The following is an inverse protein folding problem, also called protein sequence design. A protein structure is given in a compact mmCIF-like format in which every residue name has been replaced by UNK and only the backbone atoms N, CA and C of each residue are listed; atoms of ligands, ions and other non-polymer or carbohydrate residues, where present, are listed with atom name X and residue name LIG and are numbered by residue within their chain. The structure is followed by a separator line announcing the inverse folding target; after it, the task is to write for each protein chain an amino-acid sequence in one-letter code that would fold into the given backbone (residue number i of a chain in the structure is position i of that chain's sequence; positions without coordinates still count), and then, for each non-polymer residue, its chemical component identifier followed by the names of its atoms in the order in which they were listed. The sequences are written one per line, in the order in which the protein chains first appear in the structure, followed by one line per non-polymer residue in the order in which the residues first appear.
data_IF_598432953387
#
_entry.id   IF_598432953387
#
_cell.length_a   1.000
_cell.length_b   1.000
_cell.length_c   1.000
_cell.angle_alpha   90.00
_cell.angle_beta   90.00
_cell.angle_gamma   90.00
#
_symmetry.space_group_name_H-M   'P 1'
#
loop_
_entity.id
_entity.type
_entity.pdbx_description
1 polymer ?
#
# COMPACT_ATOMS: atom_id res chain seq x y z
N UNK A 1 20.11 0.92 -12.30
CA UNK A 1 19.04 1.96 -12.79
C UNK A 1 19.89 3.43 -12.19
N UNK A 2 19.23 4.44 -13.10
CA UNK A 2 19.97 5.66 -12.90
C UNK A 2 19.57 6.36 -11.36
N UNK A 3 18.57 5.55 -10.97
CA UNK A 3 18.18 5.74 -9.26
C UNK A 3 19.08 5.20 -8.26
N UNK A 4 19.45 4.23 -8.55
CA UNK A 4 20.90 3.63 -7.34
C UNK A 4 21.82 4.20 -8.12
N UNK A 5 22.10 4.69 -9.23
CA UNK A 5 23.89 5.37 -9.45
C UNK A 5 23.21 6.80 -8.55
N UNK A 6 22.44 7.56 -8.65
CA UNK A 6 22.32 9.08 -8.24
C UNK A 6 22.27 8.62 -6.71
N UNK A 7 22.40 7.61 -6.01
CA UNK A 7 22.12 7.07 -4.72
C UNK A 7 20.27 8.23 -4.20
N UNK A 8 19.58 8.00 -5.03
CA UNK A 8 18.54 8.39 -4.34
C UNK A 8 17.74 7.87 -3.71
N UNK A 9 17.15 7.69 -2.47
CA UNK A 9 16.90 7.11 -1.30
C UNK A 9 14.90 7.21 -1.39
N UNK A 10 14.22 8.29 -1.56
CA UNK A 10 13.20 7.65 -1.38
C UNK A 10 12.81 9.05 -3.18
N UNK A 11 11.27 8.22 -3.84
CA UNK A 11 10.38 9.32 -4.94
C UNK A 11 9.03 9.49 -4.48
N UNK A 12 8.77 10.53 -4.94
CA UNK A 12 7.05 10.71 -5.54
C UNK A 12 6.65 10.30 -6.66
N UNK A 13 5.80 9.46 -6.44
CA UNK A 13 5.29 9.57 -7.99
C UNK A 13 3.32 9.51 -8.20
N UNK A 14 3.05 10.78 -8.47
CA UNK A 14 1.58 11.42 -8.04
C UNK A 14 1.24 11.27 -9.44
N UNK A 15 1.19 9.92 -10.14
CA UNK A 15 0.63 10.01 -11.30
C UNK A 15 0.76 8.34 -11.36
N UNK A 16 -0.01 8.24 -12.41
CA UNK A 16 -0.85 6.84 -12.89
C UNK A 16 -1.84 6.67 -13.87
N UNK A 17 -2.30 5.19 -14.33
CA UNK A 17 -2.86 5.04 -15.31
C UNK A 17 -4.47 5.11 -15.23
N UNK A 18 -5.20 6.38 -15.85
CA UNK A 18 -6.94 5.81 -15.78
C UNK A 18 -7.25 4.54 -15.84
N UNK A 19 -7.94 4.11 -14.68
CA UNK A 19 -8.68 2.77 -14.96
C UNK A 19 -10.78 3.09 -15.07
N UNK A 20 -11.34 2.25 -15.20
CA UNK A 20 -12.64 2.30 -15.47
C UNK A 20 -13.06 3.34 -16.11
N UNK A 21 -14.27 4.14 -15.70
CA UNK A 21 -14.83 5.22 -15.91
C UNK A 21 -13.70 6.12 -15.25
N UNK A 22 -14.17 7.59 -16.15
CA UNK A 22 -13.47 8.56 -16.03
C UNK A 22 -14.10 10.14 -16.67
N UNK A 23 -14.51 11.25 -16.39
CA UNK A 23 -14.67 11.93 -16.89
C UNK A 23 -13.79 12.97 -17.84
N UNK A 24 -13.98 12.98 -19.23
CA UNK A 24 -12.71 13.42 -19.80
C UNK A 24 -12.98 14.89 -19.65
N UNK A 25 -12.76 15.88 -18.98
CA UNK A 25 -12.90 17.62 -19.28
C UNK A 25 -12.79 18.20 -20.15
N UNK A 26 -11.62 17.51 -21.02
CA UNK A 26 -11.07 18.35 -22.07
C UNK A 26 -12.24 18.36 -23.42
N UNK A 27 -12.65 17.08 -23.19
CA UNK A 27 -13.79 16.69 -24.48
C UNK A 27 -15.09 16.46 -24.13
N UNK A 28 -15.37 17.08 -22.63
CA UNK A 28 -16.72 17.40 -22.20
C UNK A 28 -17.21 15.65 -22.31
N UNK A 29 -16.92 14.57 -21.79
CA UNK A 29 -17.66 13.56 -22.09
C UNK A 29 -17.07 12.04 -20.90
N UNK A 30 -18.06 11.29 -20.78
CA UNK A 30 -17.52 10.21 -20.18
C UNK A 30 -17.11 8.90 -21.14
N UNK A 31 -15.81 8.45 -20.68
CA UNK A 31 -14.75 7.73 -20.99
C UNK A 31 -15.06 6.16 -19.76
N UNK A 32 -15.30 5.14 -20.83
CA UNK A 32 -14.88 3.71 -20.09
C UNK A 32 -13.06 3.49 -20.57
N UNK A 33 -12.55 2.86 -19.72
CA UNK A 33 -11.36 2.86 -20.18
C UNK A 33 -10.70 1.08 -20.48
N UNK A 34 -12.08 0.16 -19.86
CA UNK A 34 -11.77 -0.90 -20.05
C UNK A 34 -11.89 -1.59 -21.98
N UNK A 35 -11.19 -2.54 -21.95
CA UNK A 35 -11.11 -3.03 -23.54
C UNK A 35 -12.38 -3.23 -24.34
N UNK A 36 -12.27 -3.69 -25.65
CA UNK A 36 -13.90 -3.61 -26.25
C UNK A 36 -14.14 -4.97 -25.84
N UNK A 37 -15.61 -4.43 -25.48
CA UNK A 37 -16.80 -5.59 -25.24
C UNK A 37 -16.21 -6.12 -23.72
N UNK A 38 -15.20 -5.52 -22.82
CA UNK A 38 -15.18 -6.02 -21.58
C UNK A 38 -16.29 -4.85 -20.75
N UNK A 39 -16.93 -5.38 -19.57
CA UNK A 39 -17.39 -5.06 -18.46
C UNK A 39 -17.29 -4.34 -17.43
N UNK A 40 -15.64 -4.60 -16.99
CA UNK A 40 -14.73 -4.37 -15.99
C UNK A 40 -13.86 -4.04 -16.42
N UNK A 41 -13.18 -2.90 -16.48
CA UNK A 41 -11.85 -2.67 -16.78
C UNK A 41 -10.67 -3.84 -15.96
N UNK A 42 -9.89 -4.51 -16.83
CA UNK A 42 -9.15 -5.69 -16.30
C UNK A 42 -7.64 -5.08 -15.81
N UNK A 43 -7.39 -4.02 -15.91
CA UNK A 43 -6.57 -2.85 -15.20
C UNK A 43 -6.36 -3.31 -13.77
N UNK A 44 -7.77 -3.27 -13.41
CA UNK A 44 -8.32 -2.96 -11.79
C UNK A 44 -7.13 -3.77 -10.94
N UNK A 45 -6.71 -3.55 -10.11
CA UNK A 45 -5.69 -5.15 -9.64
C UNK A 45 -4.47 -5.68 -10.01
N UNK A 46 -4.29 -5.47 -11.14
CA UNK A 46 -3.54 -6.18 -12.15
C UNK A 46 -1.98 -6.09 -11.95
N UNK A 47 -1.43 -7.17 -11.62
CA UNK A 47 0.12 -6.89 -12.00
C UNK A 47 0.53 -7.10 -12.90
N UNK A 48 1.09 -6.01 -13.93
CA UNK A 48 1.16 -5.48 -15.43
C UNK A 48 2.76 -5.52 -15.76
N UNK A 49 3.36 -5.15 -16.80
CA UNK A 49 4.85 -4.95 -17.42
C UNK A 49 5.10 -3.67 -16.04
N UNK A 50 4.37 -2.83 -16.06
CA UNK A 50 4.66 -1.50 -15.44
C UNK A 50 4.98 -1.91 -13.49
N UNK A 51 3.98 -2.74 -13.27
CA UNK A 51 4.34 -3.43 -11.95
C UNK A 51 5.54 -3.89 -11.42
N UNK A 52 6.02 -5.21 -12.67
CA UNK A 52 6.97 -5.71 -13.10
C UNK A 52 8.37 -5.10 -13.27
N UNK A 53 8.62 -3.89 -13.32
CA UNK A 53 9.34 -2.62 -13.79
C UNK A 53 9.84 -2.40 -12.75
N UNK A 54 8.94 -1.65 -11.91
CA UNK A 54 8.73 -0.84 -10.61
C UNK A 54 9.79 -2.02 -9.54
N UNK A 55 8.83 -3.26 -9.78
CA UNK A 55 9.48 -4.46 -8.66
C UNK A 55 11.44 -4.70 -9.02
N UNK A 56 11.67 -4.84 -9.91
CA UNK A 56 12.90 -5.06 -10.96
C UNK A 56 13.77 -4.28 -10.89
N UNK A 57 13.06 -2.44 -10.07
CA UNK A 57 13.83 -1.28 -10.09
C UNK A 57 14.81 -1.16 -8.43
N UNK A 58 13.22 -1.43 -7.60
CA UNK A 58 13.41 -1.79 -6.48
C UNK A 58 14.21 -2.59 -5.79
N UNK A 59 14.77 -4.24 -6.69
CA UNK A 59 15.33 -5.35 -5.84
C UNK A 59 16.54 -4.97 -6.05
N UNK A 60 16.76 -4.01 -7.25
CA UNK A 60 18.32 -3.68 -8.19
C UNK A 60 18.34 -2.51 -7.22
N UNK A 61 17.81 -1.96 -6.61
CA UNK A 61 18.39 -0.09 -5.23
C UNK A 61 17.79 -0.96 -4.27
N UNK A 62 18.31 -1.36 -3.49
CA UNK A 62 18.03 -1.47 -2.00
C UNK A 62 17.36 -0.45 -1.15
N UNK A 63 18.25 0.63 -1.47
CA UNK A 63 17.65 1.99 -0.49
C UNK A 63 17.34 2.45 -1.12
N UNK A 64 16.61 2.48 -2.20
CA UNK A 64 15.49 3.17 -3.17
C UNK A 64 13.96 3.05 -2.89
N UNK A 65 13.07 3.71 -2.00
CA UNK A 65 12.02 3.10 -2.15
C UNK A 65 11.02 4.30 -2.99
N UNK A 66 9.82 3.83 -3.78
CA UNK A 66 9.40 4.32 -4.68
C UNK A 66 8.26 4.61 -3.92
N UNK A 67 7.83 5.80 -3.76
CA UNK A 67 6.13 6.18 -2.97
C UNK A 67 4.99 6.71 -4.05
N UNK A 68 4.19 6.20 -4.20
CA UNK A 68 3.05 5.75 -5.46
C UNK A 68 1.69 6.37 -4.94
N UNK A 69 1.13 7.29 -5.88
CA UNK A 69 -0.66 7.92 -5.17
C UNK A 69 -1.30 6.31 -5.63
N UNK A 70 -2.40 5.76 -4.93
CA UNK A 70 -3.19 5.27 -5.21
C UNK A 70 -3.97 5.28 -6.36
N UNK A 71 -4.29 6.37 -6.41
CA UNK A 71 -5.72 7.02 -7.69
C UNK A 71 -7.07 7.24 -6.97
N UNK A 72 -7.51 8.23 -7.96
CA UNK A 72 -8.88 8.79 -7.68
C UNK A 72 -10.16 8.97 -8.48
N UNK A 73 -9.55 7.51 -8.77
CA UNK A 73 -11.49 7.18 -9.69
C UNK A 73 -12.11 6.28 -9.25
N UNK A 74 -12.18 6.15 -8.23
CA UNK A 74 -13.50 4.93 -7.58
C UNK A 74 -14.68 5.47 -7.60
N UNK A 75 -14.83 6.97 -7.23
CA UNK A 75 -16.23 7.48 -7.27
C UNK A 75 -16.24 7.68 -8.84
N UNK A 76 -16.18 7.48 -10.08
CA UNK A 76 -16.13 7.64 -11.37
C UNK A 76 -16.54 6.81 -11.67
N UNK A 77 -18.56 6.77 -11.77
CA UNK A 77 -19.00 5.51 -12.13
C UNK A 77 -19.49 6.07 -13.27
N UNK A 78 -19.16 6.29 -14.37
CA UNK A 78 -19.70 6.99 -15.13
C UNK A 78 -21.18 7.76 -15.40
N UNK A 79 -21.91 7.65 -16.40
CA UNK A 79 -23.14 8.00 -16.70
C UNK A 79 -24.27 7.16 -15.96
N UNK A 80 -24.83 8.18 -15.08
CA UNK A 80 -25.74 7.30 -13.94
C UNK A 80 -27.46 7.66 -14.02
N UNK A 81 -28.31 6.80 -12.95
CA UNK A 81 -29.31 7.18 -13.28
C UNK A 81 -29.88 7.96 -11.71
N UNK A 82 -30.99 8.34 -11.83
CA UNK A 82 -31.71 8.56 -10.66
C UNK A 82 -32.18 7.29 -10.03
N UNK A 83 -32.18 6.25 -8.92
CA UNK A 83 -32.69 5.19 -8.74
C UNK A 83 -34.48 5.26 -8.59
N UNK A 84 -34.88 6.73 -8.03
CA UNK A 84 -35.88 7.16 -7.68
C UNK A 84 -36.72 7.49 -8.92
N UNK A 85 -36.39 8.02 -9.88
CA UNK A 85 -36.66 8.83 -11.24
C UNK A 85 -36.90 7.96 -12.16
N UNK A 86 -35.40 7.17 -12.61
CA UNK A 86 -34.88 6.40 -13.73
C UNK A 86 -34.35 7.49 -14.58
N UNK A 87 -34.71 8.84 -14.29
CA UNK A 87 -33.46 9.35 -15.25
C UNK A 87 -31.99 10.05 -15.34
N UNK A 88 -31.61 9.95 -16.41
CA UNK A 88 -29.78 10.22 -16.12
C UNK A 88 -29.37 11.64 -15.58
N UNK A 89 -28.60 11.49 -14.45
CA UNK A 89 -27.67 12.58 -13.82
C UNK A 89 -27.50 13.93 -14.93
N UNK A 90 -27.55 14.84 -14.81
CA UNK A 90 -27.18 16.25 -15.78
C UNK A 90 -27.59 15.51 -17.63
N UNK A 91 -28.75 15.23 -17.94
CA UNK A 91 -29.00 14.18 -19.15
C UNK A 91 -28.05 13.77 -19.42
N UNK A 92 -27.07 13.22 -19.22
CA UNK A 92 -25.67 12.54 -20.10
C UNK A 92 -26.03 11.41 -19.82
N UNK A 93 -26.63 10.55 -20.66
CA UNK A 93 -26.69 9.15 -21.05
C UNK A 93 -25.78 8.26 -21.70
N UNK A 94 -24.66 8.95 -22.75
CA UNK A 94 -23.68 8.28 -23.41
C UNK A 94 -22.44 8.48 -22.70
N UNK A 95 -21.98 7.22 -23.12
CA UNK A 95 -20.37 7.31 -22.99
C UNK A 95 -19.53 6.42 -24.35
N UNK A 96 -17.90 6.92 -24.07
CA UNK A 96 -17.04 6.40 -25.07
C UNK A 96 -16.23 5.62 -24.29
N UNK A 97 -15.94 4.98 -25.38
CA UNK A 97 -14.98 3.64 -25.28
C UNK A 97 -14.02 3.57 -26.59
N UNK A 98 -12.99 2.69 -26.13
CA UNK A 98 -12.04 2.08 -27.58
C UNK A 98 -12.65 1.23 -28.29
N UNK A 99 -12.89 0.94 -29.89
CA UNK A 99 -13.01 0.08 -30.83
C UNK A 99 -11.79 -0.96 -30.57
N UNK A 100 -11.97 -2.22 -30.98
CA UNK A 100 -10.57 -3.00 -31.15
C UNK A 100 -9.32 -3.06 -31.64
N UNK A 101 -9.71 -1.49 -32.38
CA UNK A 101 -8.51 -0.92 -32.75
C UNK A 101 -7.49 0.15 -32.04
N UNK A 102 -8.14 0.22 -30.75
CA UNK A 102 -8.30 1.46 -29.76
C UNK A 102 -8.42 2.95 -30.38
N UNK A 103 -9.36 2.81 -31.14
CA UNK A 103 -9.77 4.30 -31.33
C UNK A 103 -10.90 4.74 -30.48
N UNK A 104 -11.11 5.97 -30.11
CA UNK A 104 -12.52 6.06 -29.63
C UNK A 104 -13.93 6.48 -30.25
N UNK A 105 -14.90 5.80 -29.83
CA UNK A 105 -16.22 5.61 -30.82
C UNK A 105 -17.20 6.24 -29.27
N UNK A 106 -18.07 6.99 -29.87
CA UNK A 106 -19.21 6.94 -29.10
C UNK A 106 -20.43 5.42 -28.65
N UNK A 107 -20.15 4.86 -27.50
CA UNK A 107 -21.05 3.99 -27.74
C UNK A 107 -22.18 3.64 -27.25
N UNK A 108 -22.82 5.18 -27.27
CA UNK A 108 -24.22 5.29 -27.05
C UNK A 108 -24.84 5.49 -25.54
N UNK A 109 -25.95 4.77 -25.49
CA UNK A 109 -26.43 4.82 -23.85
C UNK A 109 -25.53 3.77 -23.31
N UNK A 110 -24.90 4.36 -21.89
CA UNK A 110 -24.48 3.04 -21.05
C UNK A 110 -25.53 1.66 -20.60
N UNK A 111 -24.88 0.99 -20.86
CA UNK A 111 -25.54 -0.24 -20.21
C UNK A 111 -25.47 -0.73 -19.31
N UNK A 112 -26.11 -1.04 -18.52
CA UNK A 112 -26.24 -1.69 -17.03
C UNK A 112 -25.23 -2.57 -16.64
N UNK A 113 -24.82 -3.53 -17.90
CA UNK A 113 -23.45 -4.76 -17.18
C UNK A 113 -22.37 -3.82 -17.47
N UNK A 114 -22.15 -2.96 -17.36
CA UNK A 114 -20.79 -2.29 -17.10
C UNK A 114 -20.81 -2.31 -15.55
N UNK A 115 -19.71 -2.25 -14.89
CA UNK A 115 -19.37 -2.19 -13.70
C UNK A 115 -19.33 -0.74 -13.36
N UNK A 116 -19.55 -0.05 -12.23
CA UNK A 116 -19.08 0.95 -11.38
C UNK A 116 -17.60 0.61 -11.37
N UNK A 117 -17.27 1.91 -10.76
CA UNK A 117 -15.80 1.93 -9.95
C UNK A 117 -15.68 1.76 -8.35
N UNK A 118 -17.05 1.68 -7.66
CA UNK A 118 -17.41 2.34 -6.41
C UNK A 118 -17.17 0.92 -5.96
N UNK A 119 -16.91 -0.05 -6.10
CA UNK A 119 -16.58 -1.37 -5.14
C UNK A 119 -15.10 -1.41 -4.56
N UNK A 120 -14.42 -2.71 -4.34
CA UNK A 120 -13.29 -3.01 -3.87
C UNK A 120 -12.31 -3.32 -5.27
N UNK A 121 -11.16 -3.32 -5.29
CA UNK A 121 -10.18 -3.57 -6.50
C UNK A 121 -10.33 -2.77 -7.38
N UNK A 122 -10.17 -1.21 -6.86
CA UNK A 122 -10.18 -0.04 -8.04
C UNK A 122 -8.96 0.71 -7.98
N UNK A 123 -7.92 -0.52 -7.63
CA UNK A 123 -6.30 0.25 -7.24
C UNK A 123 -5.71 0.06 -9.11
N UNK A 124 -4.93 1.00 -9.84
CA UNK A 124 -4.63 1.22 -11.00
C UNK A 124 -3.69 -0.24 -11.16
N UNK A 125 -3.09 -0.71 -12.39
CA UNK A 125 -2.35 -1.60 -12.29
C UNK A 125 -0.87 -1.71 -11.97
N UNK A 126 -0.35 -0.33 -12.75
CA UNK A 126 0.75 0.39 -12.08
C UNK A 126 1.26 0.99 -10.58
N UNK A 127 0.16 0.24 -9.57
CA UNK A 127 0.38 0.55 -8.30
C UNK A 127 0.15 -0.64 -7.56
N UNK A 128 0.15 -1.48 -8.28
CA UNK A 128 0.12 -2.94 -7.50
C UNK A 128 1.31 -3.48 -7.41
N UNK A 129 2.46 -3.28 -7.30
CA UNK A 129 3.81 -3.42 -7.46
C UNK A 129 4.17 -3.75 -6.02
N UNK A 130 4.80 -5.19 -5.75
CA UNK A 130 5.08 -5.65 -4.81
C UNK A 130 5.66 -4.75 -3.51
N UNK A 131 7.06 -4.09 -4.19
CA UNK A 131 7.93 -3.52 -3.36
C UNK A 131 7.93 -1.70 -3.02
N UNK A 132 7.12 -1.36 -3.92
CA UNK A 132 6.34 0.34 -3.62
C UNK A 132 6.03 0.56 -2.27
N UNK A 133 5.86 1.59 -1.94
CA UNK A 133 4.63 1.88 -0.86
C UNK A 133 3.59 3.01 -1.64
N UNK A 134 2.16 1.99 -1.56
CA UNK A 134 1.06 2.55 -2.50
C UNK A 134 0.30 3.32 -1.15
N UNK A 135 0.23 4.63 -1.50
CA UNK A 135 -0.54 5.30 -0.32
C UNK A 135 -2.01 5.88 -0.71
N UNK A 136 -2.89 5.68 -0.28
CA UNK A 136 -4.50 6.29 -0.28
C UNK A 136 -4.55 7.80 0.33
N UNK A 137 -5.80 8.13 0.38
CA UNK A 137 -6.06 9.46 0.53
C UNK A 137 -6.71 9.46 1.67
N UNK A 138 -6.83 10.30 2.97
CA UNK A 138 -7.85 10.11 4.26
C UNK A 138 -8.01 12.29 4.28
N UNK A 139 -9.08 12.21 4.85
CA UNK A 139 -8.98 13.50 5.09
C UNK A 139 -8.12 14.14 6.62
N UNK A 140 -7.57 15.25 6.60
CA UNK A 140 -6.80 15.59 7.33
C UNK A 140 -7.54 15.51 8.53
N UNK A 141 -6.73 15.47 9.70
CA UNK A 141 -7.25 15.17 11.08
C UNK A 141 -6.46 16.60 11.71
N UNK A 142 -6.98 17.39 11.73
CA UNK A 142 -6.75 18.96 12.63
C UNK A 142 -6.59 18.72 13.84
N UNK A 143 -7.11 17.76 14.80
CA UNK A 143 -6.99 17.87 16.08
C UNK A 143 -5.94 16.70 16.23
N UNK A 144 -5.26 16.15 15.53
CA UNK A 144 -4.22 14.98 15.74
C UNK A 144 -5.13 13.74 15.53
N UNK A 145 -4.76 12.57 15.33
CA UNK A 145 -5.48 11.18 16.00
C UNK A 145 -5.60 11.34 16.94
N UNK A 146 -6.44 10.44 17.54
CA UNK A 146 -6.52 10.09 18.48
C UNK A 146 -7.36 8.76 19.22
N UNK A 147 -7.84 8.08 17.72
CA UNK A 147 -8.80 6.93 18.28
C UNK A 147 -8.90 6.39 16.36
N UNK A 148 -8.86 5.18 15.97
CA UNK A 148 -9.15 4.71 14.27
C UNK A 148 -10.37 5.08 13.81
N UNK A 149 -11.51 5.74 14.58
CA UNK A 149 -12.63 6.53 14.26
C UNK A 149 -12.09 7.79 13.31
N UNK A 150 -11.55 8.21 14.01
CA UNK A 150 -10.17 9.83 12.85
C UNK A 150 -9.83 9.65 11.90
N UNK A 151 -9.44 8.49 11.19
CA UNK A 151 -9.16 8.42 10.02
C UNK A 151 -10.13 7.94 9.08
N UNK A 152 -10.35 9.35 8.74
CA UNK A 152 -12.03 9.50 7.49
C UNK A 152 -11.23 8.95 5.89
N UNK A 153 -11.34 7.68 5.43
CA UNK A 153 -10.92 7.70 3.94
C UNK A 153 -11.85 8.52 3.32
N UNK A 154 -11.33 9.36 2.30
CA UNK A 154 -11.92 9.79 1.35
C UNK A 154 -12.23 8.95 0.04
N UNK A 155 -13.71 9.72 -0.17
CA UNK A 155 -14.60 8.64 -1.14
C UNK A 155 -13.58 8.30 -2.87
N UNK A 156 -13.49 9.74 -3.11
CA UNK A 156 -12.07 9.61 -4.45
C UNK A 156 -11.43 8.16 -4.51
N UNK A 157 -10.45 7.98 -3.48
CA UNK A 157 -9.55 7.42 -3.10
C UNK A 157 -9.44 5.97 -3.53
N UNK A 158 -8.89 5.37 -4.32
CA UNK A 158 -8.64 4.25 -4.67
C UNK A 158 -8.00 3.26 -3.92
N UNK A 159 -8.09 1.78 -3.68
CA UNK A 159 -8.00 0.81 -2.97
C UNK A 159 -8.37 -0.69 -3.18
N UNK A 160 -7.69 -1.66 -2.77
CA UNK A 160 -7.84 -2.62 -3.04
C UNK A 160 -9.18 -4.03 -3.02
N UNK A 161 -8.65 -5.25 -3.16
CA UNK A 161 -7.79 -6.01 -2.98
C UNK A 161 -6.95 -5.43 -4.51
N UNK A 162 -5.51 -6.06 -4.62
CA UNK A 162 -4.75 -6.55 -6.01
C UNK A 162 -5.20 -7.76 -6.44
N UNK A 163 -5.39 -8.14 -8.05
CA UNK A 163 -6.25 -9.53 -8.66
C UNK A 163 -5.85 -10.52 -7.23
N UNK A 164 -4.61 -10.92 -6.96
CA UNK A 164 -3.87 -11.87 -6.66
C UNK A 164 -4.16 -11.64 -4.94
N UNK A 165 -5.29 -10.91 -4.40
CA UNK A 165 -5.41 -10.52 -3.14
C UNK A 165 -4.47 -9.58 -1.92
N UNK A 166 -3.46 -9.29 -2.86
CA UNK A 166 -2.18 -8.25 -1.85
C UNK A 166 -2.70 -7.27 -1.03
N UNK A 167 -2.32 -6.65 0.01
CA UNK A 167 -3.09 -5.53 0.78
C UNK A 167 -2.63 -5.01 -0.11
N UNK A 168 -3.25 -3.90 -0.38
CA UNK A 168 -3.10 -2.40 -0.98
C UNK A 168 -3.84 -1.09 -1.10
N UNK A 169 -3.98 -0.17 -0.44
CA UNK A 169 -2.64 0.91 -0.80
C UNK A 169 -1.80 0.47 0.93
N UNK A 170 -0.44 0.58 0.72
CA UNK A 170 0.09 0.11 1.39
C UNK A 170 -0.24 0.98 2.86
N UNK A 171 -0.58 2.32 3.13
CA UNK A 171 -0.59 3.27 4.02
C UNK A 171 -1.73 4.03 3.58
N UNK A 172 -2.05 4.64 4.39
CA UNK A 172 -2.92 6.13 3.74
C UNK A 172 -2.18 7.37 4.70
N UNK A 173 -2.09 8.50 3.94
CA UNK A 173 -1.83 9.98 4.22
C UNK A 173 -3.31 10.80 4.25
N UNK A 174 -2.83 11.64 4.60
CA UNK A 174 -3.74 13.46 4.23
C UNK A 174 -3.42 13.61 2.85
N UNK A 175 -4.58 13.83 1.93
CA UNK A 175 -4.40 13.73 0.90
C UNK A 175 -5.79 14.98 0.66
N UNK A 176 -6.73 15.66 1.91
CA UNK A 176 -7.96 16.50 1.36
C UNK A 176 -7.61 17.49 1.93
N UNK A 177 -7.53 19.07 0.63
CA UNK A 177 -7.39 20.26 0.81
C UNK A 177 -5.98 20.95 1.51
N UNK A 178 -5.04 19.99 1.19
CA UNK A 178 -3.33 20.26 1.35
C UNK A 178 -3.42 21.09 0.36
N UNK A 179 -2.78 22.24 1.24
CA UNK A 179 -2.62 23.59 1.20
C UNK A 179 -1.13 23.42 0.97
N UNK A 180 -0.30 23.74 -0.80
CA UNK A 180 0.63 23.97 -0.90
C UNK A 180 0.86 24.77 -2.32
N UNK A 181 2.16 24.43 -2.90
CA UNK A 181 2.76 25.21 -3.76
C UNK A 181 1.82 25.25 -5.05
N UNK A 182 1.42 25.74 -6.18
CA UNK A 182 0.89 25.54 -7.31
C UNK A 182 1.32 26.35 -8.45
N UNK A 183 1.67 25.17 -9.76
CA UNK A 183 2.52 25.81 -11.12
C UNK A 183 1.82 27.33 -11.63
N UNK A 184 1.17 27.88 -11.11
CA UNK A 184 0.90 28.76 -11.58
C UNK A 184 1.63 30.43 -12.15
N UNK A 185 2.63 30.60 -11.23
CA UNK A 185 3.63 31.60 -10.72
C UNK A 185 4.77 31.10 -9.81
N UNK A 186 5.74 31.80 -9.91
CA UNK A 186 6.24 31.52 -8.58
C UNK A 186 5.76 31.69 -6.82
N UNK A 187 4.90 32.38 -6.50
CA UNK A 187 4.44 33.02 -5.41
C UNK A 187 2.54 32.16 -5.22
N UNK A 188 2.41 31.44 -6.50
CA UNK A 188 1.35 30.57 -6.17
C UNK A 188 0.68 29.94 -5.00
N UNK A 189 0.00 29.79 -4.60
CA UNK A 189 -0.38 28.43 -3.29
C UNK A 189 -1.75 28.17 -2.99
N UNK A 190 -2.07 27.44 -3.02
CA UNK A 190 -3.69 26.66 -3.11
C UNK A 190 -3.99 25.35 -2.09
N UNK A 191 -5.00 24.93 -2.21
CA UNK A 191 -5.67 23.87 -1.63
C UNK A 191 -6.08 22.55 -3.10
N UNK A 192 -5.25 21.85 -2.80
CA UNK A 192 -5.73 20.66 -3.72
C UNK A 192 -6.27 19.40 -2.77
N UNK A 193 -6.66 18.63 -3.77
CA UNK A 193 -6.81 16.97 -3.23
C UNK A 193 -6.93 15.95 -4.13
N UNK A 194 -6.51 14.74 -3.27
CA UNK A 194 -5.96 13.49 -4.04
C UNK A 194 -5.22 12.45 -3.44
N UNK A 195 -5.09 11.41 -3.70
CA UNK A 195 -4.02 10.14 -3.40
C UNK A 195 -2.50 10.87 -3.98
N UNK A 196 -2.60 11.83 -4.61
CA UNK A 196 -1.22 12.72 -5.42
C UNK A 196 -0.86 13.57 -4.40
N UNK A 197 -1.82 14.29 -3.59
CA UNK A 197 -1.68 15.06 -1.77
C UNK A 197 -0.70 14.59 -0.96
N UNK A 198 -1.29 13.07 -0.99
CA UNK A 198 -0.97 11.98 0.30
C UNK A 198 0.11 11.58 0.29
N UNK A 199 0.58 11.24 -1.22
CA UNK A 199 1.86 10.22 -0.91
C UNK A 199 3.42 11.26 -1.56
N UNK A 200 3.25 12.54 -1.70
CA UNK A 200 4.09 13.65 -1.31
C UNK A 200 4.69 13.56 0.25
N UNK A 201 3.32 13.69 1.04
CA UNK A 201 3.39 14.14 2.70
C UNK A 201 4.04 12.91 3.06
N UNK A 202 3.69 11.26 2.52
CA UNK A 202 4.26 10.28 3.08
C UNK A 202 5.44 10.31 2.36
N UNK A 203 6.06 10.46 1.27
CA UNK A 203 7.39 10.54 0.89
C UNK A 203 8.44 11.33 1.72
N UNK A 204 7.67 12.88 1.94
CA UNK A 204 8.73 13.68 2.68
C UNK A 204 8.88 13.31 4.21
N UNK A 205 7.68 12.68 4.52
CA UNK A 205 8.15 11.90 6.09
C UNK A 205 8.93 10.89 6.12
N UNK A 206 9.01 10.18 5.33
CA UNK A 206 10.54 9.17 4.96
C UNK A 206 11.48 9.48 4.35
N UNK A 207 11.43 10.56 3.72
CA UNK A 207 12.80 11.28 3.71
C UNK A 207 13.51 11.56 4.98
N UNK A 208 13.01 12.40 5.58
CA UNK A 208 12.64 13.10 7.20
C UNK A 208 13.25 11.48 8.24
N UNK A 209 13.01 10.38 7.97
CA UNK A 209 13.40 9.27 8.53
C UNK A 209 14.65 8.94 8.17
N UNK A 210 15.15 8.77 7.03
CA UNK A 210 16.29 8.56 6.27
C UNK A 210 17.30 9.91 6.94
N UNK A 211 17.26 10.86 6.78
CA UNK A 211 18.06 12.17 7.69
C UNK A 211 17.82 11.71 9.21
N UNK A 212 16.71 11.20 9.63
CA UNK A 212 17.04 11.49 11.20
C UNK A 212 17.90 10.07 11.32
N UNK A 213 18.12 8.88 10.42
CA UNK A 213 19.27 7.71 10.28
C UNK A 213 20.61 7.78 10.34
N UNK A 214 20.52 9.09 9.64
CA UNK A 214 21.94 9.15 8.76
C UNK A 214 22.59 10.14 9.93
N UNK A 215 22.18 11.14 10.35
CA UNK A 215 22.20 11.82 11.56
C UNK A 215 22.47 11.29 13.40
N UNK A 216 22.32 9.65 13.04
CA UNK A 216 22.24 8.79 14.29
C UNK A 216 23.54 7.84 13.76
N UNK A 217 23.36 7.26 13.08
CA UNK A 217 24.25 6.32 12.92
C UNK A 217 25.18 6.49 11.29
N UNK A 218 25.16 7.22 10.43
CA UNK A 218 25.72 7.78 9.38
C UNK A 218 25.62 6.84 8.38
N UNK A 219 24.47 6.32 7.82
CA UNK A 219 24.01 5.59 7.15
C UNK A 219 22.58 5.73 6.89
N UNK A 220 21.87 5.33 5.95
CA UNK A 220 20.64 5.60 5.25
C UNK A 220 20.14 3.99 5.81
N UNK A 221 18.98 4.01 5.44
CA UNK A 221 18.41 2.49 5.93
C UNK A 221 17.52 1.60 4.50
N UNK A 222 17.22 0.83 4.57
CA UNK A 222 17.12 0.14 3.74
C UNK A 222 15.96 0.33 2.88
N UNK A 223 15.18 0.32 1.80
CA UNK A 223 13.75 0.71 1.19
C UNK A 223 12.83 -0.46 2.15
N UNK A 224 13.27 -1.36 2.24
CA UNK A 224 12.24 -2.92 3.18
C UNK A 224 12.35 -2.25 4.55
N UNK A 225 13.35 -1.80 4.90
CA UNK A 225 13.05 -0.97 6.60
C UNK A 225 12.25 -0.24 6.95
N UNK A 226 12.68 1.12 5.83
CA UNK A 226 11.37 1.95 5.70
C UNK A 226 10.38 1.93 5.50
N UNK A 227 10.28 0.63 4.87
CA UNK A 227 8.52 0.25 4.10
C UNK A 227 8.03 0.02 6.07
N UNK A 228 9.19 -0.98 6.16
CA UNK A 228 8.55 -1.41 7.46
C UNK A 228 8.23 -1.21 8.52
N UNK A 229 9.54 0.12 8.76
CA UNK A 229 8.80 1.06 10.20
C UNK A 229 7.74 1.76 9.77
N UNK A 230 7.32 1.90 8.76
CA UNK A 230 6.00 2.86 8.46
C UNK A 230 4.42 2.34 8.85
N UNK A 231 5.08 1.23 8.46
CA UNK A 231 3.91 -0.19 8.62
C UNK A 231 3.88 -0.46 9.92
N UNK A 232 5.12 -0.90 10.93
CA UNK A 232 5.29 -1.17 12.12
C UNK A 232 4.63 -0.34 13.00
N UNK A 233 4.65 1.15 12.83
CA UNK A 233 4.14 2.56 13.52
C UNK A 233 3.08 3.03 13.22
N UNK A 234 2.36 2.57 12.35
CA UNK A 234 1.07 3.43 11.59
C UNK A 234 0.01 3.27 12.70
N UNK A 235 -0.60 4.41 12.54
CA UNK A 235 -2.06 4.21 13.63
C UNK A 235 -3.12 3.41 13.00
N UNK A 236 -3.72 2.68 13.62
CA UNK A 236 -5.10 1.42 13.43
C UNK A 236 -5.85 3.24 12.62
N UNK A 237 -6.39 2.13 11.68
CA UNK A 237 -7.95 2.68 10.86
C UNK A 237 -8.78 1.88 11.10
N UNK A 238 -9.59 2.02 9.86
CA UNK A 238 -11.03 1.14 9.43
C UNK A 238 -12.07 0.51 10.67
N UNK A 239 -12.37 0.04 10.65
CA UNK A 239 -13.62 -0.81 11.45
C UNK A 239 -13.08 -1.87 12.38
N UNK A 240 -12.07 -2.85 12.01
CA UNK A 240 -12.05 -4.06 12.76
C UNK A 240 -10.30 -3.43 12.82
N UNK A 241 -9.65 -4.11 13.95
CA UNK A 241 -8.18 -4.69 14.34
C UNK A 241 -7.84 -4.81 12.98
N UNK A 242 -6.05 -4.71 12.94
CA UNK A 242 -5.15 -5.16 11.94
C UNK A 242 -5.64 -4.51 10.46
N UNK A 243 -5.01 -4.86 9.13
CA UNK A 243 -5.11 -4.48 8.45
C UNK A 243 -6.26 -4.47 7.29
N UNK A 244 -7.01 -3.40 6.66
CA UNK A 244 -8.05 -3.60 5.43
C UNK A 244 -7.54 -3.33 4.62
N UNK A 245 -8.51 -3.50 2.80
CA UNK A 245 -7.90 -2.74 1.77
C UNK A 245 -8.13 -1.16 1.69
N UNK A 246 -8.72 -0.93 2.55
CA UNK A 246 -9.21 0.60 2.15
C UNK A 246 -8.06 1.16 2.64
N UNK A 247 -7.44 1.02 4.04
CA UNK A 247 -6.43 1.65 4.39
C UNK A 247 -4.94 0.95 4.81
N UNK A 248 -5.10 -0.23 4.52
CA UNK A 248 -3.30 -0.98 4.51
C UNK A 248 -3.36 -1.29 5.71
N UNK A 249 -2.26 -1.13 6.11
CA UNK A 249 -1.81 -0.79 7.45
C UNK A 249 -2.40 0.21 8.46
N UNK A 250 -2.76 1.05 7.76
CA UNK A 250 -3.37 2.12 8.64
C UNK A 250 -2.95 4.01 8.56
N UNK A 251 -2.51 4.56 9.03
CA UNK A 251 -2.39 6.14 9.25
C UNK A 251 -0.64 5.94 9.14
N UNK A 252 -0.15 6.89 8.30
CA UNK A 252 1.38 7.15 8.67
C UNK A 252 1.57 7.70 9.68
N UNK A 253 2.68 7.08 10.98
CA UNK A 253 3.10 8.10 12.49
C UNK A 253 4.40 8.20 12.08
N UNK A 254 4.42 9.40 11.40
CA UNK A 254 6.25 9.46 11.71
C UNK A 254 6.70 9.91 13.01
N UNK A 255 5.66 10.60 13.68
CA UNK A 255 6.41 10.55 15.06
C UNK A 255 7.12 9.48 15.77
N UNK A 256 5.97 8.30 15.45
CA UNK A 256 6.32 6.97 16.33
C UNK A 256 7.35 6.05 15.58
N UNK A 257 7.09 6.47 14.47
CA UNK A 257 8.71 5.95 13.32
C UNK A 257 10.04 6.57 13.82
N UNK A 258 9.69 7.64 14.28
CA UNK A 258 11.05 8.31 14.19
C UNK A 258 11.96 7.95 15.63
N UNK A 259 10.62 7.99 16.79
CA UNK A 259 10.92 7.13 18.24
C UNK A 259 11.77 5.71 18.35
N UNK A 260 10.84 5.34 17.16
CA UNK A 260 11.70 3.62 17.16
C UNK A 260 12.76 3.44 16.69
N UNK A 261 13.08 3.95 15.31
CA UNK A 261 14.68 4.43 14.79
C UNK A 261 15.11 5.25 15.76
N UNK A 262 14.89 5.99 16.54
CA UNK A 262 15.97 6.48 17.19
C UNK A 262 16.39 5.39 18.47
N UNK A 263 15.13 4.75 19.18
CA UNK A 263 15.73 3.81 19.99
C UNK A 263 16.17 2.98 19.57
N UNK A 264 15.75 1.81 18.36
CA UNK A 264 17.07 1.38 17.57
C UNK A 264 18.23 1.11 17.35
N UNK A 265 18.16 1.99 17.15
CA UNK A 265 19.84 3.02 16.67
C UNK A 265 20.88 3.31 17.55
N UNK A 266 20.08 4.02 18.77
CA UNK A 266 20.53 4.52 20.38
C UNK A 266 21.11 3.43 20.87
N UNK A 267 20.44 1.91 21.19
CA UNK A 267 20.78 1.24 22.14
C UNK A 267 21.66 0.46 21.00
N UNK A 268 21.72 0.23 19.80
CA UNK A 268 22.28 -0.65 18.94
C UNK A 268 21.53 -2.08 18.90
N UNK A 269 20.06 -1.64 19.13
CA UNK A 269 19.53 -3.18 19.03
C UNK A 269 19.74 -4.26 20.50
N UNK A 270 20.31 -3.91 21.46
CA UNK A 270 19.99 -4.27 22.55
C UNK A 270 18.86 -4.74 23.06
N UNK A 271 18.57 -5.74 23.63
CA UNK A 271 17.66 -6.82 23.95
C UNK A 271 16.87 -6.40 24.90
N UNK A 272 17.19 -4.86 25.15
CA UNK A 272 16.42 -4.26 26.63
C UNK A 272 15.86 -2.56 25.72
N UNK A 273 16.39 -2.62 25.19
CA UNK A 273 15.35 -1.82 24.01
C UNK A 273 13.95 -2.15 23.92
N UNK A 274 12.98 -1.05 23.38
CA UNK A 274 11.62 -0.97 23.75
C UNK A 274 11.51 -1.29 22.02
N UNK A 275 12.37 -0.88 20.92
CA UNK A 275 12.38 -1.06 19.48
C UNK A 275 13.66 -1.71 19.26
N UNK A 276 13.17 -2.41 18.09
CA UNK A 276 14.55 -3.49 17.33
C UNK A 276 14.61 -3.21 15.98
N UNK A 277 15.22 -3.30 14.99
CA UNK A 277 15.16 -3.20 13.67
C UNK A 277 16.65 -3.84 13.35
N UNK A 278 15.98 -5.35 12.62
CA UNK A 278 17.32 -6.00 11.47
C UNK A 278 17.32 -5.95 10.89
N UNK A 279 18.73 -5.83 9.62
CA UNK A 279 18.29 -5.77 8.25
C UNK A 279 19.14 -6.92 7.85
N UNK A 280 18.50 -8.04 7.91
CA UNK A 280 19.20 -9.43 8.10
C UNK A 280 19.25 -10.33 6.29
N UNK A 281 19.86 -11.44 5.78
CA UNK A 281 19.56 -12.14 4.57
C UNK A 281 18.84 -13.53 5.41
N UNK A 282 18.18 -13.93 4.97
CA UNK A 282 17.44 -15.41 5.06
C UNK A 282 18.26 -16.38 3.95
N UNK A 283 18.99 -17.35 4.18
CA UNK A 283 19.75 -18.53 3.15
C UNK A 283 18.59 -19.73 3.08
N UNK A 284 18.44 -19.90 1.40
CA UNK A 284 18.05 -21.09 1.61
C UNK A 284 17.91 -22.49 2.22
N UNK A 285 16.42 -22.71 2.85
CA UNK A 285 16.57 -23.55 3.79
C UNK A 285 16.73 -23.40 5.16
N UNK A 286 17.10 -22.31 5.68
CA UNK A 286 17.40 -21.56 6.75
C UNK A 286 16.59 -20.68 7.36
N UNK A 287 16.56 -20.67 8.34
CA UNK A 287 15.41 -20.11 9.89
C UNK A 287 16.59 -18.70 10.46
N UNK A 288 15.85 -17.92 10.74
CA UNK A 288 16.19 -16.79 11.85
C UNK A 288 15.59 -16.61 12.89
N UNK A 289 16.15 -16.77 13.80
CA UNK A 289 15.09 -16.31 15.06
C UNK A 289 15.67 -14.98 16.11
N UNK A 290 14.90 -14.95 16.85
CA UNK A 290 15.09 -13.58 17.13
C UNK A 290 14.28 -13.67 18.93
N UNK A 291 15.32 -13.69 19.97
CA UNK A 291 14.39 -13.39 21.92
C UNK A 291 13.96 -12.33 21.90
N UNK A 292 12.95 -11.93 22.92
CA UNK A 292 12.78 -10.54 23.29
C UNK A 292 12.25 -11.04 24.48
N UNK A 293 12.28 -10.36 25.71
CA UNK A 293 11.64 -10.28 26.68
C UNK A 293 10.60 -9.40 26.79
N UNK A 294 8.86 -9.74 26.80
CA UNK A 294 8.10 -8.42 27.08
C UNK A 294 8.36 -7.52 28.53
N UNK A 295 8.28 -6.45 28.19
CA UNK A 295 8.64 -5.50 29.39
C UNK A 295 6.98 -4.88 29.99
N UNK A 296 5.93 -5.50 28.95
CA UNK A 296 4.54 -5.29 29.33
C UNK A 296 3.67 -4.07 29.53
N UNK A 297 4.75 -2.53 29.04
CA UNK A 297 4.02 -1.50 28.67
C UNK A 297 3.46 -0.93 27.34
N UNK A 298 3.53 -1.72 26.62
CA UNK A 298 2.60 -2.12 25.22
C UNK A 298 2.98 -3.27 24.29
N UNK A 299 1.63 -2.89 23.55
CA UNK A 299 1.65 -4.07 22.79
C UNK A 299 2.96 -4.71 22.02
N UNK A 300 2.93 -5.58 22.10
CA UNK A 300 4.23 -6.21 21.44
C UNK A 300 4.06 -6.34 19.76
N UNK A 301 4.63 -6.31 19.13
CA UNK A 301 4.56 -6.48 17.78
C UNK A 301 5.91 -6.94 16.97
N UNK A 302 5.74 -7.58 15.26
CA UNK A 302 6.76 -7.80 14.73
C UNK A 302 6.62 -7.17 13.27
N UNK A 303 7.37 -6.91 12.63
CA UNK A 303 6.74 -6.60 11.59
C UNK A 303 7.84 -7.03 10.15
N UNK A 304 7.93 -7.96 9.24
CA UNK A 304 8.26 -7.96 8.23
C UNK A 304 8.08 -8.06 7.19
N UNK A 305 9.35 -7.06 6.17
CA UNK A 305 9.05 -7.05 4.99
C UNK A 305 10.33 -7.05 4.25
N UNK A 306 10.48 -7.45 3.01
CA UNK A 306 11.54 -7.68 2.32
C UNK A 306 11.54 -7.15 1.00
N UNK A 307 12.22 -6.91 0.09
CA UNK A 307 12.14 -6.48 -1.09
C UNK A 307 12.32 -7.70 -2.15
N UNK A 308 11.03 -8.31 -2.71
CA UNK A 308 11.23 -9.84 -3.42
C UNK A 308 10.88 -9.49 -4.77
N UNK A 309 11.75 -10.45 -5.58
CA UNK A 309 11.82 -10.80 -6.70
C UNK A 309 10.99 -10.13 -7.87
N UNK A 310 10.81 -9.93 -8.95
CA UNK A 310 9.80 -9.60 -9.96
C UNK A 310 8.70 -11.23 -9.99
N UNK A 311 7.44 -10.80 -9.61
CA UNK A 311 6.63 -11.52 -10.56
C UNK A 311 6.44 -12.19 -11.59
N UNK A 312 5.69 -13.01 -12.03
CA UNK A 312 4.58 -13.19 -13.53
C UNK A 312 3.84 -11.88 -13.56
N UNK A 313 4.17 -11.19 -15.04
CA UNK A 313 2.94 -10.66 -15.65
C UNK A 313 1.61 -11.20 -16.02
N UNK A 314 0.33 -10.56 -15.41
CA UNK A 314 -0.79 -11.03 -15.72
C UNK A 314 -1.00 -10.40 -16.96
N UNK A 315 -2.36 -10.93 -17.73
CA UNK A 315 -2.82 -10.61 -18.52
C UNK A 315 -4.58 -10.31 -18.87
N UNK A 316 -4.73 -11.42 -17.81
CA UNK A 316 -6.07 -11.88 -17.39
C UNK A 316 -6.56 -11.59 -16.53
N UNK A 317 -8.06 -10.76 -16.63
CA UNK A 317 -9.25 -10.00 -15.54
C UNK A 317 -9.31 -10.92 -14.53
N UNK A 318 -8.92 -10.67 -13.02
CA UNK A 318 -9.12 -10.84 -12.12
C UNK A 318 -8.59 -12.05 -11.56
N UNK A 319 -7.04 -12.16 -12.01
CA UNK A 319 -6.14 -13.44 -12.02
C UNK A 319 -5.76 -13.77 -10.52
N UNK A 320 -6.07 -14.50 -9.87
CA UNK A 320 -5.76 -14.19 -8.59
C UNK A 320 -4.67 -15.36 -8.01
N UNK A 321 -3.73 -15.62 -8.76
CA UNK A 321 -2.68 -16.57 -8.71
C UNK A 321 -1.84 -15.54 -8.06
N UNK A 322 -0.67 -15.78 -6.72
CA UNK A 322 0.06 -15.03 -6.26
C UNK A 322 1.18 -14.69 -7.19
N UNK A 323 1.74 -13.13 -7.04
CA UNK A 323 2.64 -12.94 -7.74
C UNK A 323 4.04 -12.49 -6.41
N UNK A 324 3.80 -13.25 -5.06
CA UNK A 324 5.05 -13.57 -4.30
C UNK A 324 5.59 -14.53 -5.09
N UNK A 325 6.86 -14.02 -5.12
CA UNK A 325 7.88 -15.08 -5.54
C UNK A 325 8.62 -16.17 -4.14
N UNK A 326 9.22 -15.39 -3.45
CA UNK A 326 9.87 -15.44 -2.10
C UNK A 326 9.21 -15.42 -1.09
N UNK A 327 8.50 -16.93 -0.95
CA UNK A 327 7.24 -16.85 0.47
C UNK A 327 8.05 -17.19 1.84
N UNK A 328 7.87 -15.30 2.30
CA UNK A 328 8.66 -15.63 3.66
C UNK A 328 7.51 -15.96 4.77
N UNK A 329 8.08 -16.47 5.96
CA UNK A 329 6.98 -16.49 6.85
C UNK A 329 7.32 -15.60 8.24
N UNK A 330 6.46 -14.54 8.80
CA UNK A 330 6.50 -14.16 10.48
C UNK A 330 6.30 -15.30 11.45
N UNK A 331 6.43 -15.88 12.27
CA UNK A 331 6.01 -16.36 13.37
C UNK A 331 6.00 -15.93 14.38
N UNK A 332 5.67 -15.75 15.83
CA UNK A 332 6.07 -15.33 17.43
C UNK A 332 5.36 -16.49 18.25
N UNK A 333 6.22 -17.05 18.93
CA UNK A 333 5.95 -17.77 20.06
C UNK A 333 6.38 -17.61 21.47
N UNK A 334 5.41 -17.81 22.46
CA UNK A 334 5.65 -17.85 24.27
C UNK A 334 5.87 -19.08 24.49
N UNK A 335 6.31 -19.92 23.74
CA UNK A 335 6.88 -21.45 24.17
C UNK A 335 5.29 -21.76 24.33
N UNK A 336 4.70 -21.54 23.94
CA UNK A 336 3.30 -22.23 24.79
C UNK A 336 2.49 -22.60 23.22
N UNK A 337 2.03 -20.97 23.22
CA UNK A 337 1.01 -20.91 21.64
C UNK A 337 2.23 -20.08 20.88
N UNK A 338 1.89 -20.42 19.22
CA UNK A 338 2.13 -19.34 18.13
C UNK A 338 0.90 -18.64 17.62
N UNK A 339 1.78 -17.55 17.21
CA UNK A 339 0.67 -16.52 16.83
C UNK A 339 1.44 -16.18 15.74
N UNK A 340 0.41 -15.95 14.68
CA UNK A 340 0.54 -16.27 13.12
C UNK A 340 0.02 -14.37 12.73
N UNK A 341 0.67 -14.16 11.41
CA UNK A 341 0.63 -12.83 10.79
C UNK A 341 -1.29 -12.72 10.81
N UNK A 342 -1.24 -11.35 10.45
CA UNK A 342 -2.21 -11.01 10.05
C UNK A 342 -2.51 -11.33 8.38
N UNK A 343 -4.25 -11.90 8.10
CA UNK A 343 -4.24 -12.02 6.34
C UNK A 343 -5.90 -11.70 6.01
N UNK A 344 -6.15 -11.35 4.80
CA UNK A 344 -7.64 -10.43 4.18
C UNK A 344 -7.92 -11.59 3.56
N UNK A 345 -9.24 -11.39 3.17
CA UNK A 345 -9.95 -12.62 2.46
C UNK A 345 -10.73 -11.57 0.99
N UNK A 346 -9.60 -12.14 0.32
CA UNK A 346 -10.21 -11.08 -1.19
C UNK A 346 -11.22 -11.93 -1.83
N UNK A 347 -11.96 -12.66 -1.59
CA UNK A 347 -13.81 -12.96 -1.51
C UNK A 347 -14.51 -12.39 -1.10
N UNK A 348 -14.07 -11.72 0.53
CA UNK A 348 -14.73 -11.12 1.16
C UNK A 348 -14.12 -9.47 1.84
N UNK A 349 -13.85 -9.34 0.76
CA UNK A 349 -13.22 -7.84 1.22
C UNK A 349 -13.31 -6.78 2.28
N UNK A 350 -14.62 -6.67 2.46
CA UNK A 350 -15.16 -5.95 3.81
C UNK A 350 -14.86 -6.82 5.02
N UNK A 351 -14.71 -7.85 5.04
CA UNK A 351 -14.37 -8.91 6.25
C UNK A 351 -13.31 -8.23 7.49
N UNK A 352 -13.03 -8.59 8.36
CA UNK A 352 -12.33 -8.23 9.43
C UNK A 352 -10.78 -9.27 9.57
N UNK A 353 -10.07 -8.52 9.74
CA UNK A 353 -8.33 -9.05 9.21
C UNK A 353 -8.33 -10.40 10.39
N UNK A 354 -7.85 -11.76 10.08
CA UNK A 354 -7.88 -12.81 10.73
C UNK A 354 -6.05 -12.78 10.83
N UNK A 355 -5.86 -13.89 11.58
CA UNK A 355 -4.62 -14.69 12.13
C UNK A 355 -4.44 -15.67 11.26
N UNK A 356 -3.59 -15.84 10.19
CA UNK A 356 -3.20 -17.28 9.42
C UNK A 356 -1.90 -16.83 8.78
N UNK A 357 -1.69 -17.71 7.69
CA UNK A 357 -0.35 -17.83 6.60
C UNK A 357 -0.83 -16.94 5.89
N UNK A 358 -0.07 -15.85 5.77
CA UNK A 358 -0.11 -14.87 4.15
C UNK A 358 1.48 -15.58 3.74
N UNK A 359 0.93 -15.43 2.11
CA UNK A 359 1.45 -16.19 1.05
C UNK A 359 1.41 -15.11 -0.30
N UNK A 360 0.86 -14.43 -0.15
CA UNK A 360 0.46 -12.95 -1.18
C UNK A 360 1.36 -11.93 -1.02
N UNK A 361 1.57 -11.27 0.50
CA UNK A 361 2.38 -10.14 0.71
C UNK A 361 3.71 -10.08 0.96
N UNK A 362 4.34 -9.73 0.70
CA UNK A 362 5.89 -9.44 1.25
C UNK A 362 6.10 -8.29 2.32
N UNK A 363 5.09 -8.15 2.89
CA UNK A 363 4.87 -7.82 4.46
C UNK A 363 4.11 -8.74 5.18
N UNK A 364 4.57 -8.64 5.73
CA UNK A 364 3.94 -9.50 7.74
C UNK A 364 4.12 -8.75 9.18
N UNK A 365 3.15 -8.70 9.63
CA UNK A 365 2.37 -8.14 10.74
C UNK A 365 1.93 -9.08 11.69
N UNK A 366 2.25 -8.95 12.98
CA UNK A 366 2.20 -9.78 14.52
C UNK A 366 1.91 -8.55 15.62
N UNK A 367 0.52 -9.04 15.90
CA UNK A 367 0.71 -8.05 17.06
C UNK A 367 -0.02 -8.54 18.47
N UNK A 368 0.63 -8.54 19.72
CA UNK A 368 0.02 -8.98 20.78
C UNK A 368 -0.28 -7.99 21.21
N UNK A 369 -1.62 -7.61 21.84
CA UNK A 369 -2.14 -6.38 23.03
C UNK A 369 -1.63 -6.55 24.45
N UNK A 370 -1.87 -8.16 24.76
CA UNK A 370 -1.73 -8.58 26.26
C UNK A 370 -0.34 -9.47 26.00
N UNK A 371 0.57 -8.75 26.56
CA UNK A 371 1.47 -9.66 27.02
C UNK A 371 1.93 -9.78 28.60
N UNK A 372 2.17 -10.93 28.76
CA UNK A 372 2.72 -11.02 30.39
C UNK A 372 4.35 -10.63 30.23
N UNK A 373 4.63 -9.67 31.68
CA UNK A 373 5.69 -8.85 32.18
C UNK A 373 6.70 -9.95 32.23
N UNK A 374 8.51 -10.31 31.77
CA UNK A 374 9.07 -10.95 32.15
C UNK A 374 9.01 -11.93 31.11
N UNK A 375 8.44 -12.49 30.47
CA UNK A 375 7.72 -13.63 29.02
C UNK A 375 8.91 -13.44 28.05
N UNK A 376 9.39 -14.36 27.75
CA UNK A 376 10.25 -14.55 26.62
C UNK A 376 9.22 -14.71 25.23
N UNK A 377 9.62 -14.07 24.03
CA UNK A 377 9.18 -14.35 22.79
C UNK A 377 10.26 -14.43 21.94
N UNK A 378 9.75 -15.56 21.33
CA UNK A 378 10.78 -15.89 20.25
C UNK A 378 9.95 -16.02 18.57
N UNK A 379 10.71 -14.49 18.15
CA UNK A 379 10.10 -14.35 16.97
C UNK A 379 11.09 -15.47 15.64
N UNK A 380 10.22 -16.04 14.90
CA UNK A 380 10.66 -16.67 13.22
C UNK A 380 10.83 -16.24 12.41
N UNK A 381 11.21 -16.04 11.71
CA UNK A 381 11.53 -16.15 10.18
C UNK A 381 12.15 -16.95 9.50
N UNK A 382 11.13 -17.80 8.76
CA UNK A 382 11.39 -18.64 7.58
C UNK A 382 10.85 -18.98 5.85
N UNK A 383 10.88 -19.72 5.67
CA UNK A 383 10.65 -20.03 4.35
C UNK A 383 9.81 -20.92 3.75
N UNK A 384 8.81 -21.19 2.76
CA UNK A 384 8.00 -22.48 2.44
C UNK A 384 8.69 -23.31 1.21
N UNK A 385 9.16 -22.51 0.25
CA UNK A 385 9.81 -23.05 -0.79
C UNK A 385 11.28 -22.59 -1.33
N UNK A 386 11.98 -23.05 -1.87
CA UNK A 386 13.21 -22.37 -2.32
C UNK A 386 12.97 -21.05 -3.05
N UNK A 387 13.97 -20.62 -2.08
CA UNK A 387 14.59 -18.93 -2.27
C UNK A 387 14.77 -18.86 -3.46
N UNK A 388 14.55 -18.14 -4.88
CA UNK A 388 14.79 -17.68 -5.69
C UNK A 388 16.05 -17.09 -5.71
N UNK A 389 17.16 -17.27 -6.49
CA UNK A 389 18.45 -16.90 -6.06
C UNK A 389 19.21 -17.38 -4.61
N UNK A 390 18.74 -18.21 -4.10
CA UNK A 390 19.14 -18.73 -3.22
C UNK A 390 19.32 -18.07 -1.70
N UNK A 391 18.41 -16.96 -1.24
CA UNK A 391 18.72 -16.22 -0.34
C UNK A 391 17.36 -14.88 -0.32
N UNK A 392 17.14 -13.96 0.44
CA UNK A 392 16.19 -13.01 0.76
C UNK A 392 16.67 -12.48 1.07
#
# INVERSE_FOLDING_TARGET
SSAAAGNLLVSNHSYGTVCGWDYNDDSSRWEFNGKYNEKEDYRFGLYDNQAVLYDSIAYNAPFYLIVKSAGNTRTSNGPTKNTSTGKWFNNDSTYWRRDISGKWYNAGIRPDSISNNDSYETLPADVSAKNILTVGAVNGILAGYAKKEDVVMNSFSCWGPTDDGRIKPDIVGDGVSVYSTLSTNDSSYGYLSGTSMAAPGVAGSLLLLQELSYKLSNKPIRAATIKALAIHTANEAGLYPGPDYKHGWGLLNTSEAAISLSNAISSNNASTSSDLIYEDVLQNQATKTYTIVASGKKALKATLVWTDVKGAVSNTLNNSNPRLVNDLDLKMSNGTNTIETWNLNPANPSAAATRGNNKIDNVEKIEIDSVVVGNTYTITVSHKNSLERGSQ
#
